data_IF_447861201918
#
_entry.id   IF_447861201918
#
_cell.length_a   1.000
_cell.length_b   1.000
_cell.length_c   1.000
_cell.angle_alpha   90.00
_cell.angle_beta   90.00
_cell.angle_gamma   90.00
#
_symmetry.space_group_name_H-M   'P 1'
#
loop_
_entity.id
_entity.type
_entity.pdbx_description
1 polymer ?
#
# COMPACT_ATOMS: atom_id res chain seq x y z
N UNK A 1 -7.13 -25.66 1.99
CA UNK A 1 -5.92 -25.81 0.83
C UNK A 1 -6.27 -25.38 -0.80
N UNK A 2 -7.33 -26.44 -0.83
CA UNK A 2 -7.90 -26.52 -2.10
C UNK A 2 -9.29 -25.75 -2.74
N UNK A 3 -9.69 -25.01 -1.49
CA UNK A 3 -11.28 -24.35 -2.33
C UNK A 3 -11.17 -23.69 -2.53
N UNK A 4 -9.58 -22.46 -2.32
CA UNK A 4 -9.48 -21.38 -3.01
C UNK A 4 -8.91 -21.37 -4.45
N UNK A 5 -8.70 -22.69 -5.06
CA UNK A 5 -8.75 -22.33 -6.27
C UNK A 5 -9.35 -22.64 -7.62
N UNK A 6 -10.73 -23.00 -7.19
CA UNK A 6 -11.95 -23.44 -7.42
C UNK A 6 -12.83 -22.35 -8.04
N UNK A 7 -12.64 -21.43 -7.26
CA UNK A 7 -13.37 -20.17 -7.40
C UNK A 7 -12.67 -18.91 -8.52
N UNK A 8 -11.54 -19.25 -9.03
CA UNK A 8 -10.66 -18.44 -9.65
C UNK A 8 -10.43 -18.51 -10.89
N UNK A 9 -11.13 -19.23 -11.74
CA UNK A 9 -10.68 -19.85 -13.10
C UNK A 9 -11.69 -20.12 -14.15
N UNK A 10 -12.24 -19.27 -14.83
CA UNK A 10 -12.65 -19.67 -16.38
C UNK A 10 -14.33 -19.53 -16.17
N UNK A 11 -15.42 -19.43 -17.48
CA UNK A 11 -15.88 -19.74 -17.86
C UNK A 11 -17.47 -20.80 -17.26
N UNK A 12 -16.21 -21.65 -16.94
CA UNK A 12 -17.22 -22.93 -15.69
C UNK A 12 -18.11 -22.49 -14.45
N UNK A 13 -17.80 -21.40 -14.30
CA UNK A 13 -18.60 -21.03 -13.22
C UNK A 13 -20.67 -20.80 -13.15
N UNK A 14 -20.71 -20.55 -14.18
CA UNK A 14 -21.98 -20.60 -14.19
C UNK A 14 -22.85 -21.74 -14.48
N UNK A 15 -22.36 -22.82 -14.36
CA UNK A 15 -23.15 -24.41 -14.24
C UNK A 15 -23.44 -24.77 -12.96
N UNK A 16 -22.76 -24.10 -11.82
CA UNK A 16 -22.67 -25.12 -10.87
C UNK A 16 -22.83 -24.35 -9.40
N UNK A 17 -24.05 -23.10 -9.61
CA UNK A 17 -24.83 -22.54 -7.81
C UNK A 17 -25.23 -23.87 -7.26
N UNK A 18 -25.82 -24.99 -7.91
CA UNK A 18 -26.04 -26.80 -7.20
C UNK A 18 -24.51 -27.06 -6.87
N UNK A 19 -23.62 -27.22 -7.35
CA UNK A 19 -22.56 -27.87 -6.91
C UNK A 19 -22.02 -27.29 -5.53
N UNK A 20 -21.70 -25.74 -5.41
CA UNK A 20 -21.66 -24.70 -3.90
C UNK A 20 -22.93 -25.27 -2.85
N UNK A 21 -23.72 -25.23 -2.84
CA UNK A 21 -24.95 -25.59 -1.99
C UNK A 21 -24.67 -27.52 -1.35
N UNK A 22 -24.52 -27.93 -2.63
CA UNK A 22 -24.14 -29.35 -2.08
C UNK A 22 -22.84 -29.92 -1.60
N UNK A 23 -21.83 -28.97 -2.24
CA UNK A 23 -20.84 -29.26 -1.23
C UNK A 23 -20.35 -28.70 0.05
N UNK A 24 -21.42 -27.34 0.17
CA UNK A 24 -21.34 -26.81 1.61
C UNK A 24 -22.06 -27.79 2.50
N UNK A 25 -23.27 -28.21 1.76
CA UNK A 25 -24.16 -29.12 2.69
C UNK A 25 -23.61 -30.99 2.98
N UNK A 26 -22.90 -31.20 1.90
CA UNK A 26 -22.01 -32.27 2.42
C UNK A 26 -20.66 -32.50 3.34
N UNK A 27 -20.17 -30.97 3.32
CA UNK A 27 -18.71 -30.68 3.94
C UNK A 27 -19.74 -30.73 5.69
N UNK A 28 -21.40 -29.96 5.70
CA UNK A 28 -21.66 -30.44 6.95
C UNK A 28 -22.18 -31.40 7.19
N UNK A 29 -22.55 -31.86 6.85
CA UNK A 29 -22.93 -33.31 7.17
C UNK A 29 -21.92 -34.22 7.42
N UNK A 30 -20.56 -34.28 6.96
CA UNK A 30 -19.74 -35.72 6.88
C UNK A 30 -18.49 -35.23 7.75
N UNK A 31 -18.21 -33.68 7.98
CA UNK A 31 -17.18 -33.34 8.57
C UNK A 31 -16.30 -32.21 9.45
N UNK A 32 -18.10 -31.22 10.00
CA UNK A 32 -17.88 -30.12 10.46
C UNK A 32 -19.60 -30.23 10.88
N UNK A 33 -19.44 -29.31 12.44
CA UNK A 33 -20.65 -29.17 13.17
C UNK A 33 -21.02 -27.78 12.90
N UNK A 34 -19.53 -26.84 12.08
CA UNK A 34 -19.97 -25.46 11.56
C UNK A 34 -18.96 -25.15 10.77
N UNK A 35 -19.25 -24.27 9.49
CA UNK A 35 -18.43 -23.66 8.24
C UNK A 35 -18.42 -22.44 8.90
N UNK A 36 -17.08 -22.00 8.90
CA UNK A 36 -16.70 -20.56 8.56
C UNK A 36 -16.23 -20.24 7.30
N UNK A 37 -16.81 -19.72 6.15
CA UNK A 37 -16.48 -19.04 5.01
C UNK A 37 -15.86 -17.77 5.21
N UNK A 38 -14.88 -17.89 4.60
CA UNK A 38 -13.98 -16.45 4.48
C UNK A 38 -14.04 -16.26 3.03
N UNK A 39 -14.58 -14.80 2.50
CA UNK A 39 -14.64 -14.07 1.07
C UNK A 39 -13.45 -13.20 1.45
N UNK A 40 -12.48 -13.29 0.71
CA UNK A 40 -11.94 -11.93 0.38
C UNK A 40 -11.86 -11.19 -1.02
N UNK A 41 -11.44 -10.24 -1.06
CA UNK A 41 -11.27 -8.76 -2.29
C UNK A 41 -12.81 -9.30 -3.37
N UNK A 42 -13.64 -9.47 -2.86
CA UNK A 42 -14.77 -9.30 -3.75
C UNK A 42 -15.03 -8.22 -4.23
N UNK A 43 -14.67 -6.46 -3.84
CA UNK A 43 -15.14 -5.53 -4.70
C UNK A 43 -13.91 -5.09 -5.64
N UNK A 44 -12.94 -5.79 -5.94
CA UNK A 44 -12.23 -6.39 -7.02
C UNK A 44 -12.68 -7.34 -8.24
N UNK A 45 -13.70 -7.92 -7.71
CA UNK A 45 -13.85 -8.83 -8.54
C UNK A 45 -15.25 -7.56 -9.87
N UNK A 46 -15.10 -8.59 -10.91
CA UNK A 46 -15.99 -8.07 -12.04
C UNK A 46 -17.36 -7.98 -10.92
N UNK A 47 -18.43 -7.01 -11.25
CA UNK A 47 -19.44 -6.25 -11.23
C UNK A 47 -20.53 -7.48 -11.32
N UNK A 48 -20.80 -8.14 -11.92
CA UNK A 48 -21.65 -9.46 -12.71
C UNK A 48 -21.57 -10.72 -11.63
N UNK A 49 -19.71 -11.01 -11.35
CA UNK A 49 -19.95 -11.90 -10.60
C UNK A 49 -19.94 -11.56 -8.77
N UNK A 50 -19.94 -10.35 -8.41
CA UNK A 50 -20.14 -9.81 -7.17
C UNK A 50 -21.60 -9.90 -6.63
N UNK A 51 -22.53 -9.78 -7.87
CA UNK A 51 -23.56 -9.69 -7.52
C UNK A 51 -23.89 -11.12 -7.50
N UNK A 52 -23.48 -12.13 -8.64
CA UNK A 52 -24.34 -13.17 -8.70
C UNK A 52 -24.20 -14.05 -7.30
N UNK A 53 -22.28 -14.13 -6.81
CA UNK A 53 -22.11 -14.47 -5.68
C UNK A 53 -22.76 -14.25 -4.25
N UNK A 54 -23.17 -13.17 -4.32
CA UNK A 54 -23.83 -12.06 -3.25
C UNK A 54 -25.19 -12.79 -3.38
N UNK A 55 -25.89 -13.33 -3.90
CA UNK A 55 -27.15 -13.27 -4.61
C UNK A 55 -26.89 -15.16 -4.22
N UNK A 56 -26.26 -16.11 -4.81
CA UNK A 56 -26.35 -17.43 -4.29
C UNK A 56 -26.58 -17.72 -2.67
N UNK A 57 -25.51 -16.92 -2.27
CA UNK A 57 -24.98 -17.19 -0.86
C UNK A 57 -26.04 -16.75 -0.18
N UNK A 58 -27.01 -15.46 -0.16
CA UNK A 58 -28.12 -15.30 0.64
C UNK A 58 -29.05 -16.38 1.30
N UNK A 59 -29.08 -17.50 0.44
CA UNK A 59 -29.81 -18.92 0.92
C UNK A 59 -29.61 -19.52 1.88
N UNK A 60 -27.80 -19.13 2.18
CA UNK A 60 -27.40 -20.08 3.23
C UNK A 60 -27.26 -19.29 4.09
N UNK A 61 -27.60 -17.95 4.70
CA UNK A 61 -27.63 -16.58 5.21
C UNK A 61 -28.60 -17.20 6.79
N UNK A 62 -29.63 -18.00 6.59
CA UNK A 62 -30.48 -18.60 7.33
C UNK A 62 -29.86 -20.06 8.55
N UNK A 63 -28.95 -20.16 7.87
CA UNK A 63 -27.72 -21.42 8.07
C UNK A 63 -27.73 -21.09 9.35
N UNK A 64 -27.71 -21.65 10.44
CA UNK A 64 -27.29 -21.21 11.75
C UNK A 64 -25.68 -21.77 11.99
N UNK A 65 -25.15 -23.16 11.05
CA UNK A 65 -24.14 -23.79 11.15
C UNK A 65 -23.14 -23.28 9.82
N UNK A 66 -23.38 -22.37 9.26
CA UNK A 66 -22.34 -21.34 8.26
C UNK A 66 -22.44 -19.83 9.03
N UNK A 67 -21.43 -19.81 8.94
CA UNK A 67 -20.44 -18.00 9.08
C UNK A 67 -20.13 -17.49 7.88
N UNK A 68 -20.23 -15.91 7.33
CA UNK A 68 -19.81 -15.59 6.10
C UNK A 68 -19.02 -14.61 7.14
N UNK A 69 -17.47 -14.78 6.40
CA UNK A 69 -16.55 -13.74 6.74
C UNK A 69 -16.36 -13.00 4.93
N UNK A 70 -16.44 -11.78 5.64
CA UNK A 70 -16.18 -11.07 3.95
C UNK A 70 -15.32 -10.09 4.30
N UNK A 71 -13.71 -9.98 4.26
CA UNK A 71 -12.66 -9.04 4.03
C UNK A 71 -12.23 -8.30 2.99
N UNK A 72 -13.28 -7.38 2.36
CA UNK A 72 -13.92 -5.99 1.31
C UNK A 72 -13.98 -4.46 1.93
N UNK A 73 -13.28 -3.80 0.89
CA UNK A 73 -13.77 -2.41 1.14
C UNK A 73 -15.14 -1.91 0.09
N UNK A 74 -16.14 -2.07 2.03
CA UNK A 74 -17.15 -1.60 1.49
C UNK A 74 -17.59 -0.56 0.61
N UNK A 75 -16.81 0.90 0.74
CA UNK A 75 -17.21 1.71 -0.41
C UNK A 75 -17.16 1.18 -2.02
N UNK A 76 -15.74 0.48 -2.25
CA UNK A 76 -15.34 -0.38 -3.49
C UNK A 76 -16.83 -0.85 -3.63
N UNK A 77 -17.20 -2.26 -3.10
CA UNK A 77 -17.77 -3.18 -3.30
C UNK A 77 -19.45 -2.44 -3.43
N UNK A 78 -19.62 -1.28 -2.79
CA UNK A 78 -21.24 -0.33 -3.06
C UNK A 78 -20.83 0.19 -4.67
N UNK A 79 -19.36 0.40 -4.92
CA UNK A 79 -19.31 1.01 -6.43
C UNK A 79 -19.53 -0.07 -7.51
N UNK A 80 -19.33 -0.86 -7.44
CA UNK A 80 -19.32 -2.21 -8.13
C UNK A 80 -20.53 -2.68 -7.94
N UNK A 81 -21.21 -2.75 -7.02
CA UNK A 81 -22.90 -3.13 -7.44
C UNK A 81 -23.67 -1.76 -7.95
N UNK A 82 -23.33 -0.55 -8.13
CA UNK A 82 -24.01 0.74 -8.68
C UNK A 82 -23.60 0.44 -9.94
N UNK A 83 -22.11 -0.31 -10.40
CA UNK A 83 -22.35 -0.29 -12.06
C UNK A 83 -22.69 -1.29 -12.42
N UNK A 84 -23.25 -2.49 -11.66
CA UNK A 84 -23.97 -3.61 -12.14
C UNK A 84 -25.58 -3.39 -12.43
N UNK A 85 -26.22 -2.42 -11.35
CA UNK A 85 -27.39 -1.86 -11.25
C UNK A 85 -27.72 -0.74 -11.88
N UNK A 86 -26.69 0.46 -11.88
CA UNK A 86 -27.02 1.65 -12.84
C UNK A 86 -26.53 2.43 -11.61
N UNK A 87 -25.99 3.80 -11.79
CA UNK A 87 -26.19 4.59 -10.70
C UNK A 87 -26.97 5.76 -9.66
N UNK A 88 -28.55 5.07 -9.75
CA UNK A 88 -29.38 5.78 -9.32
C UNK A 88 -29.38 4.37 -8.55
N UNK A 89 -29.32 3.16 -8.44
CA UNK A 89 -29.40 2.19 -7.22
C UNK A 89 -29.24 2.55 -6.25
N UNK A 90 -29.48 2.16 -4.84
CA UNK A 90 -29.39 2.21 -3.26
C UNK A 90 -28.47 1.31 -3.18
N UNK A 91 -27.00 1.18 -3.48
CA UNK A 91 -26.04 0.16 -3.57
C UNK A 91 -25.94 -0.30 -1.87
N UNK A 92 -25.71 0.65 -0.99
CA UNK A 92 -25.56 1.01 0.27
C UNK A 92 -26.72 0.05 0.86
N UNK A 93 -28.15 0.44 0.89
CA UNK A 93 -28.94 -0.69 1.20
C UNK A 93 -29.17 -2.23 0.61
N UNK A 94 -28.82 -2.26 -0.61
CA UNK A 94 -28.50 -3.27 -0.88
C UNK A 94 -28.12 -4.17 -0.13
N UNK A 95 -26.33 -3.47 0.03
CA UNK A 95 -25.50 -4.43 0.74
C UNK A 95 -26.31 -4.85 2.26
N UNK A 96 -27.00 -3.89 2.95
CA UNK A 96 -26.96 -4.16 4.49
C UNK A 96 -28.32 -4.99 4.65
N UNK A 97 -28.41 -6.22 3.33
CA UNK A 97 -29.08 -7.28 3.46
C UNK A 97 -28.21 -8.41 3.87
N UNK A 98 -27.06 -8.07 3.23
CA UNK A 98 -25.87 -9.19 3.66
C UNK A 98 -25.19 -9.40 4.48
N UNK A 99 -25.20 -8.43 5.97
CA UNK A 99 -24.10 -8.00 6.66
C UNK A 99 -25.37 -7.71 7.92
N UNK A 100 -24.59 -8.49 8.48
CA UNK A 100 -25.18 -8.41 10.16
C UNK A 100 -24.53 -7.90 11.05
N UNK A 101 -23.54 -8.17 11.34
CA UNK A 101 -22.01 -7.07 11.95
C UNK A 101 -21.03 -6.43 10.46
N UNK A 102 -20.57 -5.75 10.94
CA UNK A 102 -19.64 -4.77 10.12
C UNK A 102 -18.55 -4.17 11.39
N UNK A 103 -17.20 -4.80 11.03
CA UNK A 103 -15.91 -4.84 12.13
C UNK A 103 -15.63 -3.81 11.21
N UNK A 104 -14.83 -2.68 11.60
CA UNK A 104 -13.81 -1.55 10.85
C UNK A 104 -12.57 -2.00 12.07
N UNK A 105 -11.55 -1.94 11.01
CA UNK A 105 -10.20 -2.49 11.46
C UNK A 105 -9.68 -1.06 12.25
N UNK A 106 -9.02 -1.48 13.26
CA UNK A 106 -8.45 0.17 13.85
C UNK A 106 -7.09 0.49 12.85
N UNK A 107 -7.50 1.78 13.20
CA UNK A 107 -5.79 2.61 12.43
C UNK A 107 -4.82 1.55 12.82
N UNK A 108 -3.50 1.38 11.63
CA UNK A 108 -2.31 0.68 12.36
C UNK A 108 -2.02 1.51 13.22
N UNK A 109 -1.13 0.45 14.30
CA UNK A 109 -0.27 1.19 15.77
C UNK A 109 1.12 1.30 14.94
N UNK A 110 1.75 2.24 14.36
CA UNK A 110 2.61 3.03 13.54
C UNK A 110 4.07 2.22 14.01
N UNK A 111 4.11 2.70 15.31
CA UNK A 111 5.12 2.00 16.17
C UNK A 111 5.33 0.62 16.33
N UNK A 112 4.06 -0.15 16.44
CA UNK A 112 4.18 -1.54 15.83
C UNK A 112 4.48 -2.51 15.36
N UNK A 113 4.09 -1.53 13.89
CA UNK A 113 4.43 -1.95 12.65
C UNK A 113 6.10 -1.74 12.61
N UNK A 114 6.20 -0.66 12.31
CA UNK A 114 7.88 -0.09 12.16
C UNK A 114 8.67 -1.28 12.97
N UNK A 115 8.84 -1.86 14.62
CA UNK A 115 9.01 -2.64 15.21
C UNK A 115 8.88 -4.34 14.11
N UNK A 116 7.90 -4.71 14.00
CA UNK A 116 7.70 -6.30 12.66
C UNK A 116 8.11 -5.55 12.00
N UNK A 117 8.18 -5.08 11.14
CA UNK A 117 9.13 -5.19 10.14
C UNK A 117 10.45 -4.76 10.00
N UNK A 118 10.96 -4.77 11.00
CA UNK A 118 12.55 -4.46 11.43
C UNK A 118 13.19 -3.06 10.79
N UNK A 119 12.52 -2.33 10.45
CA UNK A 119 13.26 -1.36 9.50
C UNK A 119 14.28 -0.61 10.42
N UNK A 120 15.25 -0.67 9.91
CA UNK A 120 16.46 -0.11 10.46
C UNK A 120 17.50 0.46 9.34
N UNK A 121 17.77 1.70 9.18
CA UNK A 121 18.77 1.89 8.25
C UNK A 121 20.01 1.75 8.88
N UNK A 122 21.22 1.86 8.31
CA UNK A 122 22.26 2.20 8.99
C UNK A 122 23.19 3.70 9.33
N UNK A 123 22.06 4.30 8.99
CA UNK A 123 21.86 5.87 9.16
C UNK A 123 20.38 6.50 9.58
N UNK A 124 20.82 6.59 11.09
CA UNK A 124 19.51 6.84 11.85
C UNK A 124 19.00 8.36 11.28
N UNK A 125 19.68 9.30 10.64
CA UNK A 125 19.14 10.39 9.68
C UNK A 125 17.66 9.96 8.87
N UNK A 126 18.29 8.58 7.86
CA UNK A 126 17.24 8.05 7.19
C UNK A 126 15.95 7.56 7.49
N UNK A 127 15.90 7.13 8.91
CA UNK A 127 14.59 6.27 9.59
C UNK A 127 14.06 7.69 10.03
N UNK A 128 14.52 8.53 10.12
CA UNK A 128 14.02 10.15 10.67
C UNK A 128 12.93 10.55 9.50
N UNK A 129 14.13 10.54 8.26
CA UNK A 129 13.30 11.08 6.82
C UNK A 129 12.50 10.26 6.34
N UNK A 130 12.55 9.01 6.29
CA UNK A 130 11.74 8.44 6.03
C UNK A 130 10.04 8.48 6.55
N UNK A 131 10.11 8.25 8.00
CA UNK A 131 9.06 8.76 8.66
C UNK A 131 8.35 10.09 7.81
N UNK A 132 9.35 11.21 8.04
CA UNK A 132 8.29 12.67 8.04
C UNK A 132 7.72 12.51 6.35
N UNK A 133 8.59 12.00 5.71
CA UNK A 133 7.89 11.08 4.15
C UNK A 133 6.77 10.58 3.84
N UNK A 134 6.45 9.08 4.80
CA UNK A 134 5.32 8.44 5.30
C UNK A 134 4.35 9.31 5.62
N UNK A 135 4.51 10.40 6.68
CA UNK A 135 3.41 10.65 6.77
C UNK A 135 3.21 11.99 6.45
N UNK A 136 3.78 12.61 5.25
CA UNK A 136 3.46 13.83 4.12
C UNK A 136 2.92 13.24 3.61
N UNK A 137 3.17 11.81 2.48
CA UNK A 137 2.60 11.45 1.33
C UNK A 137 1.55 10.21 1.89
N UNK A 138 0.93 10.27 3.33
CA UNK A 138 -0.06 9.80 3.62
C UNK A 138 -0.52 7.84 3.45
N UNK A 139 0.84 7.15 3.41
CA UNK A 139 1.05 6.20 2.60
C UNK A 139 0.69 4.97 3.52
N UNK A 140 -0.34 4.17 2.61
CA UNK A 140 -0.94 2.99 3.56
C UNK A 140 0.24 1.70 4.04
N UNK A 141 0.07 1.04 4.84
CA UNK A 141 0.94 -0.16 5.42
C UNK A 141 1.30 -0.47 4.11
N UNK A 142 1.13 -1.04 2.81
CA UNK A 142 1.19 -1.80 1.37
C UNK A 142 2.41 -0.84 0.56
N UNK A 143 2.32 0.63 0.64
CA UNK A 143 2.78 1.44 0.22
C UNK A 143 4.14 1.72 1.15
N UNK A 144 4.38 1.60 2.41
CA UNK A 144 5.10 2.06 3.47
C UNK A 144 6.22 0.56 3.28
N UNK A 145 5.67 -0.53 2.89
CA UNK A 145 6.77 -1.86 2.97
C UNK A 145 7.16 -1.87 1.52
N UNK A 146 6.57 -1.18 0.69
CA UNK A 146 7.21 -0.80 -0.80
C UNK A 146 8.25 0.05 -0.15
N UNK A 147 7.98 1.29 0.31
CA UNK A 147 8.99 2.41 0.30
C UNK A 147 10.04 1.88 0.98
N UNK A 148 9.99 1.30 1.85
CA UNK A 148 11.40 1.00 2.91
C UNK A 148 11.87 -0.36 2.35
N UNK A 149 11.30 -0.91 1.36
CA UNK A 149 12.26 -1.68 0.78
C UNK A 149 12.77 -1.04 -0.16
N UNK A 150 12.59 -0.10 -0.96
CA UNK A 150 13.35 0.39 -2.23
C UNK A 150 14.46 1.69 -1.68
N UNK A 151 14.19 2.03 -0.51
CA UNK A 151 14.96 3.28 0.54
C UNK A 151 15.97 2.18 0.98
N UNK A 152 16.25 1.00 1.11
CA UNK A 152 17.16 -0.09 2.00
C UNK A 152 18.21 -0.61 0.69
N UNK A 153 17.46 -1.00 -0.46
CA UNK A 153 18.01 -1.11 -1.82
C UNK A 153 18.98 0.24 -2.56
N UNK A 154 18.20 1.12 -2.44
CA UNK A 154 19.10 2.44 -2.88
C UNK A 154 20.01 3.01 -1.93
N UNK A 155 20.27 2.64 -0.82
CA UNK A 155 20.94 3.15 0.16
C UNK A 155 22.07 2.48 0.20
N UNK A 156 22.54 0.54 0.23
CA UNK A 156 22.68 0.18 -0.39
C UNK A 156 23.92 0.39 -1.32
N UNK A 157 22.71 0.79 -2.83
CA UNK A 157 24.14 1.01 -4.01
C UNK A 157 24.83 2.30 -3.78
N UNK A 158 24.05 3.34 -3.10
CA UNK A 158 24.79 4.55 -2.91
C UNK A 158 26.22 4.37 -1.86
N UNK A 159 26.23 3.51 -1.14
CA UNK A 159 26.85 3.71 -0.11
C UNK A 159 27.86 2.48 0.06
N UNK A 160 27.89 1.24 -1.13
CA UNK A 160 28.76 0.50 -0.92
C UNK A 160 29.11 0.13 -2.97
N UNK A 161 28.93 1.32 -3.96
CA UNK A 161 28.84 0.83 -5.11
C UNK A 161 30.64 1.88 -5.40
N UNK A 162 31.41 2.26 -4.68
CA UNK A 162 33.03 2.47 -5.33
C UNK A 162 33.94 2.08 -3.80
N UNK A 163 33.44 1.27 -2.79
CA UNK A 163 34.61 1.21 -2.28
C UNK A 163 35.15 2.14 -1.07
N UNK A 164 34.71 3.04 -1.22
CA UNK A 164 35.30 4.58 -0.93
C UNK A 164 34.19 5.85 -0.52
N UNK A 165 33.33 5.47 0.15
CA UNK A 165 32.71 6.11 0.66
C UNK A 165 33.12 7.12 1.83
N UNK A 166 33.23 8.41 1.89
CA UNK A 166 33.96 9.19 3.00
C UNK A 166 32.93 10.66 3.13
N UNK A 167 32.16 11.02 4.09
CA UNK A 167 31.34 12.19 4.13
C UNK A 167 32.13 13.33 4.04
N UNK A 168 33.30 13.24 4.42
CA UNK A 168 33.95 14.64 4.37
C UNK A 168 34.85 14.85 2.87
N UNK A 169 34.65 14.48 1.75
CA UNK A 169 34.75 14.71 0.36
C UNK A 169 33.85 15.67 0.47
N UNK A 170 34.05 16.36 -0.84
CA UNK A 170 32.43 16.73 -1.77
C UNK A 170 31.88 16.05 -2.55
N UNK A 171 32.14 15.03 -2.72
CA UNK A 171 31.41 14.25 -3.37
C UNK A 171 30.90 12.90 -2.38
N UNK A 172 31.14 13.15 -1.23
CA UNK A 172 30.43 12.68 -0.13
C UNK A 172 29.16 13.51 0.06
N UNK A 173 29.39 14.51 0.21
CA UNK A 173 28.58 15.70 0.46
C UNK A 173 27.44 15.22 0.19
N UNK A 174 27.67 15.52 -1.48
CA UNK A 174 26.69 14.93 -2.55
C UNK A 174 25.78 13.92 -1.98
N UNK A 175 26.62 12.53 -1.95
CA UNK A 175 25.82 11.60 -1.68
C UNK A 175 25.20 11.43 -0.09
N UNK A 176 25.73 12.32 0.51
CA UNK A 176 24.97 12.08 1.90
C UNK A 176 23.63 13.11 1.24
N UNK A 177 23.60 13.90 0.50
CA UNK A 177 22.89 14.96 0.37
C UNK A 177 21.29 13.99 0.13
N UNK A 178 22.47 13.05 -1.35
CA UNK A 178 20.79 12.54 -2.43
C UNK A 178 20.85 11.18 -0.95
N UNK A 179 21.05 10.74 -0.15
CA UNK A 179 21.07 9.36 0.39
C UNK A 179 19.93 9.73 1.60
N UNK A 180 20.25 11.23 2.05
CA UNK A 180 19.27 10.99 2.96
C UNK A 180 17.59 11.89 2.79
N UNK A 181 18.14 12.97 1.56
CA UNK A 181 16.79 13.57 1.15
C UNK A 181 16.78 13.45 -0.29
N UNK A 182 17.19 13.49 -1.04
CA UNK A 182 17.15 13.34 -2.49
C UNK A 182 16.06 12.01 -3.02
N UNK A 183 16.79 10.58 -2.69
CA UNK A 183 16.48 9.73 -2.73
C UNK A 183 15.01 8.97 -2.42
N UNK A 184 14.96 9.33 -1.04
CA UNK A 184 13.69 8.72 -0.17
C UNK A 184 12.76 9.90 -1.07
N UNK A 185 12.67 11.13 -1.05
CA UNK A 185 11.84 11.74 -1.86
C UNK A 185 11.80 11.33 -3.23
N UNK A 186 12.39 10.75 -4.10
CA UNK A 186 11.78 10.57 -5.68
C UNK A 186 11.53 8.94 -5.74
N UNK A 187 11.51 8.12 -5.31
CA UNK A 187 11.46 7.28 -4.24
C UNK A 187 9.84 7.50 -4.06
N UNK A 188 9.58 7.80 -2.72
CA UNK A 188 7.88 8.42 -2.41
C UNK A 188 6.82 8.80 -3.28
N UNK A 189 7.55 10.05 -4.36
CA UNK A 189 6.90 10.11 -5.69
C UNK A 189 6.62 9.21 -6.38
N UNK A 190 7.87 8.31 -7.12
CA UNK A 190 7.79 7.36 -8.03
C UNK A 190 5.95 6.14 -6.97
N UNK A 191 5.86 6.30 -5.88
CA UNK A 191 5.33 5.32 -5.32
C UNK A 191 3.46 6.03 -5.68
N UNK A 192 3.64 7.68 -5.33
CA UNK A 192 2.03 7.71 -4.81
C UNK A 192 1.78 9.18 -6.15
N UNK A 193 2.80 9.70 -6.97
CA UNK A 193 2.80 10.58 -8.00
C UNK A 193 3.57 10.73 -8.99
N UNK A 194 3.79 9.43 -10.40
CA UNK A 194 4.28 8.95 -10.90
C UNK A 194 4.67 10.36 -12.02
N UNK A 195 3.31 11.52 -12.45
CA UNK A 195 3.66 12.75 -13.03
C UNK A 195 4.91 13.29 -12.63
N UNK A 196 4.35 14.27 -11.38
CA UNK A 196 5.59 14.56 -10.34
C UNK A 196 6.87 14.15 -10.37
N UNK A 197 7.09 12.48 -10.44
CA UNK A 197 8.77 11.77 -10.77
C UNK A 197 8.81 12.61 -11.57
N UNK A 198 8.25 11.89 -13.02
CA UNK A 198 9.00 11.81 -13.93
C UNK A 198 9.41 13.38 -14.77
N UNK A 199 8.41 14.67 -14.38
CA UNK A 199 8.83 15.83 -14.62
C UNK A 199 10.42 16.25 -13.76
N UNK A 200 10.16 16.06 -12.70
CA UNK A 200 11.39 16.46 -11.70
C UNK A 200 12.53 15.38 -12.14
N UNK A 201 12.64 14.17 -12.74
CA UNK A 201 13.59 13.55 -13.34
C UNK A 201 14.19 13.88 -14.53
N UNK A 202 13.42 14.68 -15.03
CA UNK A 202 13.60 14.66 -16.53
C UNK A 202 14.32 16.77 -16.57
N UNK A 203 14.31 17.25 -15.10
CA UNK A 203 14.68 18.67 -14.88
C UNK A 203 13.55 19.39 -14.89
N UNK A 204 11.88 19.20 -14.98
CA UNK A 204 10.82 20.09 -15.12
C UNK A 204 10.50 20.28 -13.90
N UNK A 205 9.56 21.24 -13.71
CA UNK A 205 9.22 21.38 -11.98
C UNK A 205 10.17 21.27 -11.18
N UNK A 206 11.18 22.16 -10.95
CA UNK A 206 11.69 22.15 -9.69
C UNK A 206 11.19 22.62 -8.21
N UNK A 207 10.23 23.26 -8.77
CA UNK A 207 9.32 23.88 -8.00
C UNK A 207 8.89 23.43 -6.51
N UNK A 208 8.12 21.99 -7.54
CA UNK A 208 7.76 21.17 -6.14
C UNK A 208 8.70 20.22 -5.55
N UNK A 209 9.58 20.25 -6.22
CA UNK A 209 11.15 19.56 -4.85
C UNK A 209 11.33 20.32 -3.97
N UNK A 210 11.51 22.04 -3.84
CA UNK A 210 11.29 22.68 -3.32
C UNK A 210 10.28 22.97 -1.96
N UNK A 211 9.21 22.84 -3.02
CA UNK A 211 7.79 22.68 -1.78
C UNK A 211 7.84 21.71 -0.68
N UNK A 212 8.48 20.38 -1.05
CA UNK A 212 8.49 19.06 -0.77
C UNK A 212 9.37 19.35 0.21
N UNK A 213 10.30 20.14 0.25
CA UNK A 213 11.51 19.77 1.15
C UNK A 213 11.08 20.66 2.14
N UNK A 214 10.38 21.95 1.60
CA UNK A 214 10.04 22.69 2.96
C UNK A 214 9.01 22.46 3.92
N UNK A 215 8.67 21.48 3.50
CA UNK A 215 7.59 20.44 4.20
C UNK A 215 8.03 19.65 5.72
N UNK A 216 9.05 19.05 4.86
CA UNK A 216 10.25 18.55 5.69
C UNK A 216 10.82 19.47 7.01
N UNK A 217 11.12 18.98 8.13
CA UNK A 217 10.90 19.67 9.13
C UNK A 217 12.16 20.36 8.90
N UNK A 218 12.82 21.80 10.28
CA UNK A 218 13.54 22.61 10.26
C UNK A 218 15.51 22.48 10.54
N UNK A 219 15.66 21.12 10.65
CA UNK A 219 16.94 20.57 10.17
C UNK A 219 17.40 20.12 9.15
N UNK A 220 16.82 19.94 8.40
CA UNK A 220 16.87 20.04 6.79
C UNK A 220 17.22 21.36 6.37
N UNK A 221 16.24 22.12 6.75
CA UNK A 221 17.37 23.70 6.16
C UNK A 221 18.89 23.86 6.68
N UNK A 222 19.04 23.65 8.19
CA UNK A 222 20.06 23.23 8.25
C UNK A 222 21.48 22.45 7.89
N UNK A 223 21.21 21.54 7.37
CA UNK A 223 21.91 20.76 6.87
C UNK A 223 22.10 20.90 5.47
N UNK A 224 20.87 21.62 4.55
CA UNK A 224 20.95 21.64 2.97
C UNK A 224 21.94 23.11 3.15
N UNK A 225 22.05 24.04 3.65
CA UNK A 225 22.40 25.59 3.83
C UNK A 225 24.30 25.34 3.87
N UNK A 226 24.27 23.81 5.12
CA UNK A 226 25.74 23.80 5.28
C UNK A 226 26.38 22.95 4.13
N UNK A 227 25.59 22.00 3.56
CA UNK A 227 26.17 21.58 2.61
C UNK A 227 26.23 22.36 0.85
N UNK A 228 25.18 23.39 0.85
CA UNK A 228 25.71 24.95 -0.14
C UNK A 228 27.11 25.47 0.59
N UNK A 229 27.08 25.51 1.62
CA UNK A 229 28.13 26.33 1.81
C UNK A 229 29.53 25.90 1.93
N UNK A 230 29.62 24.76 2.31
CA UNK A 230 30.78 23.61 1.41
C UNK A 230 31.09 23.92 0.36
N UNK A 231 29.69 23.16 -0.98
CA UNK A 231 30.11 23.57 -2.01
C UNK A 231 30.89 24.71 -2.38
N UNK A 232 30.65 25.99 -2.00
CA UNK A 232 30.67 27.08 -2.40
C UNK A 232 32.28 27.24 -1.72
N UNK A 233 32.73 26.70 -0.93
CA UNK A 233 34.34 27.28 -0.58
C UNK A 233 35.20 26.49 -0.99
N UNK A 234 34.38 24.78 -2.03
CA UNK A 234 35.95 24.15 -2.85
C UNK A 234 35.50 24.63 -4.24
N UNK A 235 34.45 25.77 -4.36
CA UNK A 235 34.44 25.98 -6.12
C UNK A 235 35.45 27.80 -5.92
N UNK A 236 35.69 28.19 -4.73
CA UNK A 236 36.53 29.66 -4.74
C UNK A 236 38.03 29.23 -4.30
N UNK A 237 38.75 27.71 -4.00
CA UNK A 237 40.01 27.50 -3.90
C UNK A 237 40.70 27.82 -5.14
N UNK A 238 41.48 28.51 -5.10
CA UNK A 238 42.62 28.51 -6.67
C UNK A 238 43.33 27.60 -6.67
N UNK A 239 43.76 27.30 -7.86
CA UNK A 239 44.94 26.64 -8.32
C UNK A 239 45.47 26.91 -7.95
#
# INVERSE_FOLDING_TARGET
YEIAQCLVGSEMCIRDSSTIVEFLDHLLEERADRLVVIIDELDRCKPNYAVQLLEKIKHYFDNERITFVFAVNLQELQHTISNYYGNAFDSCRYLDRFFDLRISLPPANMYRYYQSINFQSDYYMVDVVCKKIIELFHFSLREISRYLKAIRIAEYELTHSDGRFSFSDPEGLATQFCTLYMVPLLIALEISDVTSYNQLISGHNPEKLIELLECMDSKYKGHFSELLSRNEIYNTAPE
#
